data_IF_554006142763
#
_entry.id   IF_554006142763
#
_cell.length_a   1.000
_cell.length_b   1.000
_cell.length_c   1.000
_cell.angle_alpha   90.00
_cell.angle_beta   90.00
_cell.angle_gamma   90.00
#
_symmetry.space_group_name_H-M   'P 1'
#
loop_
_entity.id
_entity.type
_entity.pdbx_description
1 polymer ?
#
# COMPACT_ATOMS: atom_id res chain seq x y z
N UNK A 1 -14.79 -0.13 15.37
CA UNK A 1 -14.17 0.36 14.28
C UNK A 1 -15.27 -0.36 13.46
N UNK A 2 -16.38 1.17 12.59
CA UNK A 2 -16.43 0.64 11.26
C UNK A 2 -15.07 0.03 9.95
N UNK A 3 -16.00 -0.67 9.13
CA UNK A 3 -14.64 -0.81 7.87
C UNK A 3 -14.70 0.66 7.36
N UNK A 4 -15.63 2.16 7.14
CA UNK A 4 -15.43 2.96 6.86
C UNK A 4 -14.49 3.70 7.62
N UNK A 5 -14.72 3.64 8.98
CA UNK A 5 -13.72 4.20 9.81
C UNK A 5 -12.47 4.21 9.71
N UNK A 6 -12.23 3.14 8.65
CA UNK A 6 -10.56 3.28 8.67
C UNK A 6 -9.87 4.43 7.52
N UNK A 7 -11.03 4.42 6.76
CA UNK A 7 -10.53 5.93 5.64
C UNK A 7 -10.91 6.88 6.30
N UNK A 8 -11.45 7.12 7.50
CA UNK A 8 -11.57 8.83 8.20
C UNK A 8 -10.52 8.89 8.50
N UNK A 9 -10.92 10.64 9.01
CA UNK A 9 -9.59 11.75 9.03
C UNK A 9 -10.12 12.33 10.21
N UNK A 10 -11.01 11.91 10.59
CA UNK A 10 -11.65 12.32 12.35
C UNK A 10 -10.77 12.15 13.28
N UNK A 11 -10.87 13.62 13.97
CA UNK A 11 -9.70 13.68 15.24
C UNK A 11 -8.65 13.08 14.52
N UNK A 12 -8.03 13.62 13.38
CA UNK A 12 -6.48 13.42 12.64
C UNK A 12 -6.47 14.68 12.94
N UNK A 13 -5.06 15.04 12.91
CA UNK A 13 -4.07 16.23 12.32
C UNK A 13 -3.30 16.19 11.16
N UNK A 14 -3.28 16.99 9.59
CA UNK A 14 -2.85 16.42 8.60
C UNK A 14 -2.50 17.59 8.13
N UNK A 15 -0.83 17.26 7.47
CA UNK A 15 -0.18 18.83 7.02
C UNK A 15 -0.06 18.03 5.69
N UNK A 16 -0.26 19.08 4.62
CA UNK A 16 -0.66 19.05 3.09
C UNK A 16 0.52 20.19 2.31
N UNK A 17 1.31 19.87 1.81
CA UNK A 17 3.28 20.55 1.69
C UNK A 17 2.46 20.89 0.32
N UNK A 18 2.51 22.07 -0.18
CA UNK A 18 2.16 22.29 -1.80
C UNK A 18 0.44 22.37 -1.82
N UNK A 19 -0.45 22.53 -1.07
CA UNK A 19 -1.98 22.56 -1.36
C UNK A 19 -2.63 23.45 -1.91
N UNK A 20 -1.48 25.18 -2.46
CA UNK A 20 -2.14 26.40 -3.19
C UNK A 20 -3.04 26.01 -4.56
N UNK A 21 -2.07 25.17 -5.40
CA UNK A 21 -3.43 24.33 -6.70
C UNK A 21 -2.71 22.95 -6.77
N UNK A 22 -3.60 22.17 -7.66
CA UNK A 22 -3.26 21.04 -8.47
C UNK A 22 -3.66 19.53 -7.35
N UNK A 23 -3.00 18.88 -7.40
CA UNK A 23 -2.93 17.79 -6.07
C UNK A 23 -3.12 17.94 -5.00
N UNK A 24 -2.26 18.70 -4.48
CA UNK A 24 -2.03 19.27 -3.28
C UNK A 24 -3.25 19.52 -3.18
N UNK A 25 -3.55 20.71 -4.07
CA UNK A 25 -5.10 21.10 -3.58
C UNK A 25 -5.91 20.29 -3.26
N UNK A 26 -6.35 19.60 -4.04
CA UNK A 26 -7.45 18.45 -4.25
C UNK A 26 -7.46 17.23 -2.53
N UNK A 27 -5.77 16.97 -2.76
CA UNK A 27 -5.77 16.20 -1.30
C UNK A 27 -6.22 17.12 0.19
N UNK A 28 -5.80 18.54 0.31
CA UNK A 28 -6.56 19.13 1.15
C UNK A 28 -8.07 19.18 1.05
N UNK A 29 -8.31 19.57 0.31
CA UNK A 29 -9.89 19.53 -0.21
C UNK A 29 -10.52 18.13 0.64
N UNK A 30 -9.73 16.99 0.36
CA UNK A 30 -10.43 15.72 0.02
C UNK A 30 -10.32 15.27 1.72
N UNK A 31 -8.92 15.38 2.29
CA UNK A 31 -8.63 14.94 3.72
C UNK A 31 -9.71 15.82 5.33
N UNK A 32 -9.74 17.15 4.55
CA UNK A 32 -10.38 18.04 4.89
C UNK A 32 -12.26 17.64 4.78
N UNK A 33 -13.03 17.00 3.80
CA UNK A 33 -13.89 16.64 3.75
C UNK A 33 -14.25 15.19 4.57
N UNK A 34 -12.81 14.66 4.88
CA UNK A 34 -13.04 13.31 5.30
C UNK A 34 -12.86 13.55 7.07
N UNK A 35 -13.17 14.51 7.47
CA UNK A 35 -12.95 15.13 8.96
C UNK A 35 -11.95 15.01 9.57
N UNK A 36 -10.32 15.54 8.49
CA UNK A 36 -9.05 16.49 9.53
C UNK A 36 -9.58 17.63 9.94
N UNK A 37 -8.49 17.91 10.76
CA UNK A 37 -8.21 19.09 10.71
C UNK A 37 -6.53 19.35 9.78
N UNK A 38 -7.24 20.06 9.36
CA UNK A 38 -5.81 20.49 7.86
C UNK A 38 -4.78 21.73 8.23
N UNK A 39 -3.95 21.14 8.16
CA UNK A 39 -2.63 22.50 7.73
C UNK A 39 -2.54 22.74 6.69
N UNK A 40 -2.33 23.64 5.39
CA UNK A 40 -1.95 23.78 4.33
C UNK A 40 -0.87 24.59 4.25
N UNK A 41 0.40 24.00 4.15
CA UNK A 41 1.77 25.06 3.64
C UNK A 41 1.80 24.96 1.96
N UNK A 42 2.35 26.40 1.57
CA UNK A 42 2.76 26.55 0.40
C UNK A 42 3.45 27.89 0.00
N UNK A 43 4.03 28.00 -0.94
CA UNK A 43 4.81 29.07 -1.18
C UNK A 43 3.49 30.68 -2.03
N UNK A 44 2.46 29.80 -3.00
CA UNK A 44 1.34 30.18 -3.67
C UNK A 44 0.31 30.90 -1.99
N UNK A 45 -0.71 31.47 -3.48
CA UNK A 45 -1.62 31.39 -2.31
C UNK A 45 -3.07 30.62 -2.42
N UNK A 46 -3.57 30.28 -0.81
CA UNK A 46 -4.13 28.95 -0.89
C UNK A 46 -5.36 29.71 -0.52
N UNK A 47 -6.50 29.58 -1.27
CA UNK A 47 -8.73 30.01 -1.41
C UNK A 47 -8.64 28.92 -0.67
N UNK A 48 -8.24 27.55 -0.39
CA UNK A 48 -9.31 26.82 0.22
C UNK A 48 -9.75 27.11 1.21
N UNK A 49 -10.85 27.00 1.92
CA UNK A 49 -11.79 27.69 3.23
C UNK A 49 -11.33 26.42 3.94
N UNK A 50 -11.43 27.06 5.42
CA UNK A 50 -11.70 26.24 6.61
C UNK A 50 -10.36 25.23 7.14
N UNK A 51 -9.12 25.48 6.51
CA UNK A 51 -8.13 25.35 6.34
C UNK A 51 -6.66 26.38 7.43
N UNK A 52 -5.80 25.76 8.21
CA UNK A 52 -5.01 27.17 8.33
C UNK A 52 -3.86 26.68 7.45
N UNK A 53 -3.44 28.05 6.85
CA UNK A 53 -2.46 28.45 5.96
C UNK A 53 -1.23 28.68 6.46
N UNK A 54 -0.08 28.19 5.98
CA UNK A 54 1.01 28.66 6.24
C UNK A 54 1.98 29.08 5.10
N UNK A 55 2.63 29.71 5.25
CA UNK A 55 3.77 29.92 3.96
C UNK A 55 5.04 29.21 4.04
N UNK A 56 5.48 28.45 3.17
CA UNK A 56 6.75 27.48 3.03
C UNK A 56 7.32 27.67 1.61
N UNK A 57 8.59 27.90 1.27
CA UNK A 57 9.47 28.00 0.34
C UNK A 57 10.47 26.86 0.51
N UNK A 58 10.23 25.54 -0.15
CA UNK A 58 10.83 24.63 -0.30
C UNK A 58 12.37 24.54 -0.83
N UNK A 59 12.83 25.76 -1.05
CA UNK A 59 13.80 26.29 -1.91
C UNK A 59 15.06 27.21 -0.46
N UNK A 60 14.31 27.33 0.16
CA UNK A 60 14.52 27.69 1.31
C UNK A 60 14.70 27.20 2.92
N UNK A 61 16.00 27.11 3.23
CA UNK A 61 16.01 25.86 4.45
C UNK A 61 15.42 26.94 5.42
N UNK A 62 15.63 28.15 5.79
CA UNK A 62 14.82 28.78 6.96
C UNK A 62 13.46 29.00 6.71
N UNK A 63 13.36 29.03 6.00
CA UNK A 63 11.52 29.14 5.28
C UNK A 63 10.83 28.12 5.94
N UNK A 64 11.33 26.59 5.69
CA UNK A 64 10.78 25.44 6.24
C UNK A 64 10.91 25.49 7.60
N UNK A 65 12.01 26.24 8.19
CA UNK A 65 12.31 25.60 9.26
C UNK A 65 11.47 26.76 10.58
N UNK A 66 11.44 27.57 9.97
CA UNK A 66 9.69 28.88 10.35
C UNK A 66 8.60 27.83 10.28
N UNK A 67 8.31 27.55 9.20
CA UNK A 67 7.12 26.67 8.65
C UNK A 67 6.87 26.02 9.55
N UNK A 68 7.51 25.38 9.89
CA UNK A 68 7.19 23.91 11.20
C UNK A 68 6.91 24.21 12.59
N UNK A 69 8.32 25.58 13.07
CA UNK A 69 7.55 26.35 14.25
C UNK A 69 6.62 26.92 14.26
N UNK A 70 5.74 27.53 12.92
CA UNK A 70 4.67 27.86 13.39
C UNK A 70 3.75 27.00 12.90
N UNK A 71 3.63 26.04 12.16
CA UNK A 71 3.18 24.57 12.38
C UNK A 71 2.62 23.78 13.57
N UNK A 72 3.95 23.78 14.51
CA UNK A 72 3.80 23.28 15.87
C UNK A 72 2.93 22.12 15.82
N UNK A 73 2.29 21.16 17.27
CA UNK A 73 1.92 20.22 17.09
C UNK A 73 2.31 18.81 16.33
N UNK A 74 1.70 17.82 16.85
CA UNK A 74 1.59 16.55 16.07
C UNK A 74 0.78 16.41 15.40
N UNK A 75 1.50 15.14 14.30
CA UNK A 75 0.47 15.24 12.47
C UNK A 75 0.39 13.59 12.38
N UNK A 76 -0.68 13.14 12.03
CA UNK A 76 -1.03 12.18 11.77
C UNK A 76 -1.01 11.59 10.19
N UNK A 77 -0.84 12.41 9.71
CA UNK A 77 -0.56 12.30 8.31
C UNK A 77 0.24 13.81 7.57
N UNK A 78 1.43 13.56 6.71
CA UNK A 78 2.31 14.38 5.95
C UNK A 78 1.87 14.03 4.61
N UNK A 79 0.99 14.87 3.36
CA UNK A 79 1.03 14.92 1.93
C UNK A 79 2.33 15.82 1.29
N UNK A 80 3.12 15.51 1.04
CA UNK A 80 3.86 15.96 0.13
C UNK A 80 3.81 16.26 -1.07
N UNK A 81 3.29 16.61 -1.63
CA UNK A 81 2.63 17.34 -2.76
C UNK A 81 3.21 18.24 -4.01
N UNK A 82 4.02 19.41 -3.09
CA UNK A 82 4.87 20.57 -3.62
C UNK A 82 5.51 19.56 -4.75
N UNK A 83 6.15 20.47 -6.12
CA UNK A 83 6.98 20.22 -7.27
C UNK A 83 6.68 21.25 -8.39
N UNK A 84 7.31 21.16 -9.09
CA UNK A 84 7.35 22.22 -10.03
C UNK A 84 8.33 21.89 -11.51
N UNK A 85 8.05 21.98 -12.84
CA UNK A 85 9.08 21.37 -13.84
C UNK A 85 10.29 21.60 -14.49
N UNK A 86 10.62 21.19 -15.38
CA UNK A 86 11.98 21.58 -15.56
C UNK A 86 12.21 22.64 -16.39
N UNK A 87 13.17 23.29 -15.92
CA UNK A 87 13.81 24.65 -16.17
C UNK A 87 13.33 25.67 -14.94
N UNK A 88 12.41 25.36 -13.77
CA UNK A 88 12.37 26.22 -12.56
C UNK A 88 13.68 25.68 -12.23
N UNK A 89 14.80 27.72 -10.91
CA UNK A 89 15.91 27.34 -10.42
C UNK A 89 15.31 26.66 -9.41
N UNK A 90 16.11 25.99 -8.80
CA UNK A 90 16.17 25.16 -8.08
C UNK A 90 15.18 24.27 -7.35
N UNK A 91 14.70 23.30 -8.74
CA UNK A 91 14.22 22.18 -8.69
C UNK A 91 14.36 21.19 -8.10
N UNK A 92 15.98 20.93 -7.72
CA UNK A 92 16.20 19.75 -6.84
C UNK A 92 15.79 19.85 -5.33
N UNK A 93 15.81 21.24 -4.72
CA UNK A 93 15.32 21.82 -3.41
C UNK A 93 13.87 21.85 -3.51
N UNK A 94 13.25 22.13 -4.52
CA UNK A 94 11.64 21.98 -4.56
C UNK A 94 11.66 21.15 -4.50
N UNK A 95 11.80 20.09 -5.75
CA UNK A 95 11.05 18.50 -5.45
C UNK A 95 11.77 17.69 -4.86
N UNK A 96 12.42 17.62 -4.05
CA UNK A 96 12.83 16.38 -3.28
C UNK A 96 13.82 17.09 -2.27
N UNK A 97 14.92 18.18 -2.05
CA UNK A 97 15.71 18.34 -0.44
C UNK A 97 15.13 19.02 -0.26
N UNK A 98 14.46 19.70 -0.16
CA UNK A 98 13.44 20.72 0.58
C UNK A 98 12.09 19.55 1.61
N UNK A 99 11.27 18.65 0.65
CA UNK A 99 10.49 17.82 1.11
C UNK A 99 11.51 17.03 1.84
N UNK A 100 12.35 16.75 1.73
CA UNK A 100 13.58 15.65 2.75
C UNK A 100 13.74 16.02 3.73
N UNK A 101 14.19 17.17 4.14
CA UNK A 101 15.01 18.43 4.72
C UNK A 101 13.54 18.92 6.04
N UNK A 102 12.14 18.72 5.33
CA UNK A 102 11.00 19.02 6.22
C UNK A 102 10.30 18.03 6.78
N UNK A 103 10.41 16.71 6.38
CA UNK A 103 10.46 15.40 6.80
C UNK A 103 11.69 15.28 8.50
N UNK A 104 12.99 15.05 7.49
CA UNK A 104 13.75 15.00 8.62
C UNK A 104 13.32 15.99 9.93
N UNK A 105 13.15 17.20 9.92
CA UNK A 105 13.16 18.14 10.72
C UNK A 105 12.08 17.92 11.90
N UNK A 106 10.96 17.32 10.94
CA UNK A 106 9.61 16.89 11.40
C UNK A 106 9.63 15.90 13.23
N UNK A 107 10.28 14.73 12.31
CA UNK A 107 10.96 13.43 13.11
C UNK A 107 11.82 14.26 14.01
N UNK A 108 13.45 15.23 13.83
CA UNK A 108 13.55 15.89 14.83
C UNK A 108 13.15 16.47 16.05
N UNK A 109 12.25 16.68 15.74
CA UNK A 109 10.81 17.67 16.66
C UNK A 109 9.65 16.96 17.15
N UNK A 110 10.03 15.55 16.71
CA UNK A 110 9.07 14.53 17.19
C UNK A 110 7.08 14.78 16.60
N UNK A 111 7.40 15.85 15.76
CA UNK A 111 5.61 16.28 15.36
C UNK A 111 5.41 14.88 14.94
N UNK A 112 5.42 13.72 14.61
CA UNK A 112 4.44 12.46 14.13
C UNK A 112 4.23 11.49 14.96
N UNK A 113 2.63 11.59 15.26
CA UNK A 113 2.04 10.41 16.20
C UNK A 113 2.52 8.87 15.86
N UNK A 114 2.37 8.43 16.87
CA UNK A 114 2.55 6.81 16.37
C UNK A 114 1.44 6.60 15.23
N UNK A 115 1.35 5.72 14.44
CA UNK A 115 0.93 5.44 13.49
C UNK A 115 0.51 6.17 12.17
N UNK A 116 1.52 7.61 12.27
CA UNK A 116 1.30 8.47 10.94
C UNK A 116 1.74 7.78 9.92
N UNK A 117 1.14 8.76 8.81
CA UNK A 117 2.10 8.42 7.86
C UNK A 117 2.18 9.58 6.84
N UNK A 118 3.00 9.06 5.75
CA UNK A 118 3.93 9.95 4.75
C UNK A 118 3.25 10.05 3.31
N UNK A 119 2.54 10.79 2.66
CA UNK A 119 2.51 10.85 1.59
C UNK A 119 3.39 11.51 0.49
N UNK A 120 4.26 11.03 -0.48
CA UNK A 120 4.57 11.97 -1.83
C UNK A 120 3.85 11.88 -3.05
N UNK A 121 3.97 12.71 -3.86
CA UNK A 121 3.96 12.80 -5.51
C UNK A 121 4.80 12.77 -6.10
N UNK A 122 5.32 11.47 -6.54
CA UNK A 122 6.41 11.29 -7.82
C UNK A 122 5.86 11.85 -9.38
N UNK A 123 5.85 11.18 -10.35
CA UNK A 123 5.55 11.42 -11.37
C UNK A 123 6.05 9.85 -12.67
N UNK A 124 5.21 9.65 -13.55
CA UNK A 124 5.96 8.91 -14.98
C UNK A 124 7.50 8.89 -14.80
N UNK A 125 7.41 9.89 -14.60
CA UNK A 125 9.83 10.45 -14.77
C UNK A 125 9.99 9.55 -13.61
N UNK A 126 9.66 9.30 -12.57
CA UNK A 126 10.16 8.45 -11.15
C UNK A 126 9.69 7.15 -11.47
N UNK A 127 9.86 6.35 -12.86
CA UNK A 127 9.77 5.07 -13.03
C UNK A 127 11.34 4.71 -12.98
N UNK A 128 11.49 2.96 -13.37
CA UNK A 128 12.64 2.90 -13.41
C UNK A 128 13.62 3.12 -12.42
N UNK A 129 13.45 3.82 -11.95
CA UNK A 129 14.36 4.43 -10.24
C UNK A 129 15.71 2.70 -9.84
N UNK A 130 14.93 1.62 -9.54
CA UNK A 130 15.62 1.03 -9.79
C UNK A 130 17.28 0.80 -10.77
N UNK A 131 16.71 0.88 -11.82
CA UNK A 131 18.14 1.32 -12.99
C UNK A 131 18.78 2.00 -12.54
N UNK A 132 18.95 3.56 -11.86
CA UNK A 132 19.97 4.26 -11.03
C UNK A 132 20.01 4.15 -9.84
N UNK A 133 19.88 2.94 -8.88
CA UNK A 133 19.85 2.64 -7.61
C UNK A 133 20.67 3.15 -7.02
N UNK A 134 22.23 2.73 -7.79
CA UNK A 134 23.62 2.89 -7.19
C UNK A 134 23.83 4.61 -7.10
N UNK A 135 23.56 5.26 -7.95
CA UNK A 135 23.40 6.61 -7.71
C UNK A 135 22.63 7.74 -6.91
N UNK A 136 21.17 7.11 -7.00
CA UNK A 136 20.31 7.32 -5.77
C UNK A 136 20.86 7.14 -4.62
N UNK A 137 21.81 6.12 -4.18
CA UNK A 137 21.62 5.71 -2.58
C UNK A 137 23.17 6.82 -2.63
N UNK A 138 24.23 7.05 -3.27
CA UNK A 138 25.13 7.98 -3.46
C UNK A 138 24.54 9.73 -2.73
N UNK A 139 23.30 9.48 -3.60
CA UNK A 139 22.68 10.86 -3.06
C UNK A 139 22.06 10.83 -2.19
N UNK A 140 21.43 9.93 -2.04
CA UNK A 140 19.90 9.62 -0.46
C UNK A 140 21.31 9.18 0.83
N UNK A 141 22.60 9.04 0.46
CA UNK A 141 23.16 9.36 2.00
C UNK A 141 23.71 10.59 2.30
N UNK A 142 23.71 11.60 1.86
CA UNK A 142 24.16 12.72 1.94
C UNK A 142 22.81 13.51 2.48
N UNK A 143 22.69 13.73 4.03
CA UNK A 143 21.72 13.90 4.41
C UNK A 143 21.26 15.64 4.77
N UNK A 144 22.61 16.04 5.10
CA UNK A 144 22.71 17.97 4.91
C UNK A 144 21.53 18.26 3.54
N UNK A 145 20.92 19.65 3.95
CA UNK A 145 20.87 20.47 2.60
C UNK A 145 21.52 21.02 1.51
N UNK A 146 22.34 21.76 1.97
CA UNK A 146 23.19 22.21 1.60
C UNK A 146 24.08 21.46 0.27
N UNK A 147 24.67 20.38 1.10
CA UNK A 147 25.96 19.98 0.35
C UNK A 147 24.70 18.43 -0.35
N UNK A 148 23.87 18.62 -0.21
CA UNK A 148 23.19 17.66 -1.07
C UNK A 148 22.50 18.73 -2.58
N UNK A 149 22.15 19.53 -2.58
CA UNK A 149 22.06 20.80 -3.29
C UNK A 149 23.45 21.18 -4.39
N UNK A 150 24.51 21.05 -3.36
CA UNK A 150 25.93 21.21 -4.35
C UNK A 150 25.84 19.95 -4.94
N UNK A 151 25.93 18.85 -4.60
CA UNK A 151 25.94 17.38 -4.98
C UNK A 151 25.39 17.46 -6.40
N UNK A 152 23.92 17.58 -6.67
CA UNK A 152 22.69 17.46 -7.25
C UNK A 152 23.28 18.47 -8.79
N UNK A 153 23.83 19.78 -8.26
CA UNK A 153 24.67 20.93 -9.36
C UNK A 153 25.54 19.90 -9.70
N UNK A 154 26.33 19.42 -9.05
CA UNK A 154 27.94 18.89 -9.50
C UNK A 154 27.76 18.34 -10.58
N UNK A 155 26.90 16.95 -10.29
CA UNK A 155 26.83 15.99 -10.77
C UNK A 155 25.85 16.26 -12.02
N UNK A 156 24.91 17.43 -11.98
CA UNK A 156 23.64 18.02 -13.89
C UNK A 156 22.85 16.76 -12.91
N UNK A 157 22.46 17.00 -11.82
CA UNK A 157 21.04 16.15 -11.40
C UNK A 157 19.73 17.11 -10.90
N UNK A 158 20.27 18.25 -11.03
CA UNK A 158 19.04 18.94 -10.74
C UNK A 158 17.78 19.06 -12.37
N UNK A 159 17.39 17.67 -12.22
CA UNK A 159 16.13 17.67 -13.45
C UNK A 159 14.69 16.85 -12.91
N UNK A 160 13.61 17.13 -13.59
CA UNK A 160 12.39 16.90 -12.97
C UNK A 160 12.84 15.04 -12.99
N UNK A 161 13.37 14.14 -14.29
CA UNK A 161 13.63 12.83 -14.05
C UNK A 161 14.00 12.53 -12.65
N UNK A 162 15.21 13.17 -12.44
CA UNK A 162 16.17 12.34 -11.25
C UNK A 162 15.46 12.79 -9.89
N UNK A 163 14.73 14.02 -9.86
CA UNK A 163 14.35 14.35 -8.23
C UNK A 163 12.69 13.42 -8.07
N UNK A 164 12.23 12.74 -9.54
CA UNK A 164 10.76 11.93 -9.30
C UNK A 164 11.74 10.53 -9.13
N UNK A 165 12.69 10.41 -9.48
CA UNK A 165 13.30 8.87 -9.33
C UNK A 165 14.09 8.95 -8.06
N UNK A 166 14.81 10.11 -7.56
CA UNK A 166 14.86 10.31 -5.47
C UNK A 166 13.70 9.72 -5.27
N UNK A 167 12.54 10.67 -5.05
CA UNK A 167 11.48 10.44 -4.48
C UNK A 167 11.18 8.75 -4.51
N UNK A 168 11.05 8.15 -5.11
CA UNK A 168 10.65 6.52 -4.98
C UNK A 168 11.32 5.86 -4.61
N UNK A 169 13.19 6.13 -4.73
CA UNK A 169 14.31 5.36 -4.01
C UNK A 169 14.14 5.73 -2.30
N UNK A 170 13.95 7.32 -2.01
CA UNK A 170 13.95 7.39 -1.02
C UNK A 170 12.41 7.38 -0.03
N UNK A 171 11.22 6.66 -0.51
CA UNK A 171 10.41 5.55 0.10
C UNK A 171 10.40 4.66 0.20
N UNK A 172 10.93 4.05 -0.64
CA UNK A 172 11.89 2.66 -0.37
C UNK A 172 12.79 2.35 0.57
N UNK A 173 13.99 3.48 0.59
CA UNK A 173 14.63 3.35 1.46
C UNK A 173 14.34 3.25 3.03
N UNK A 174 13.39 4.29 3.31
CA UNK A 174 12.72 4.92 3.88
C UNK A 174 12.08 4.40 4.96
N UNK A 175 11.55 3.42 4.37
CA UNK A 175 10.19 2.49 4.82
C UNK A 175 10.44 1.58 6.41
N UNK A 176 11.48 0.89 6.37
CA UNK A 176 11.95 0.40 7.46
C UNK A 176 12.22 1.80 8.58
N UNK A 177 13.39 1.91 8.18
CA UNK A 177 13.98 3.65 9.15
C UNK A 177 12.69 3.95 9.88
N UNK A 178 11.75 4.58 9.26
CA UNK A 178 10.01 5.13 9.89
C UNK A 178 9.76 4.52 10.69
N UNK A 179 9.02 3.13 10.17
CA UNK A 179 8.60 2.19 10.63
C UNK A 179 8.81 1.81 11.98
N UNK A 180 9.98 1.72 12.25
CA UNK A 180 10.79 1.73 13.63
C UNK A 180 10.22 2.76 14.42
N UNK A 181 9.84 4.05 13.60
CA UNK A 181 9.42 4.81 14.65
C UNK A 181 7.90 4.99 14.59
N UNK A 182 7.53 4.46 14.20
CA UNK A 182 6.07 3.99 13.67
C UNK A 182 5.02 4.92 13.03
N UNK A 183 6.01 5.27 11.70
CA UNK A 183 5.30 5.92 10.73
C UNK A 183 5.61 5.27 9.54
N UNK A 184 4.84 5.15 8.59
CA UNK A 184 4.67 4.67 7.41
C UNK A 184 4.94 5.78 5.99
N UNK A 185 5.25 5.26 5.24
CA UNK A 185 5.73 6.25 3.91
C UNK A 185 5.55 5.81 3.04
N UNK A 186 4.79 6.09 1.85
CA UNK A 186 4.35 5.47 0.68
C UNK A 186 4.36 6.73 -0.76
N UNK A 187 4.22 6.73 -1.83
CA UNK A 187 4.27 7.99 -2.64
C UNK A 187 3.06 7.44 -3.74
N UNK A 188 2.95 8.38 -4.48
CA UNK A 188 1.81 7.60 -5.75
C UNK A 188 2.63 8.32 -7.00
N UNK A 189 2.53 7.67 -8.38
CA UNK A 189 3.14 7.68 -9.38
C UNK A 189 2.30 8.27 -10.36
N UNK A 190 1.81 8.94 -10.33
CA UNK A 190 0.41 9.38 -11.18
C UNK A 190 1.17 9.65 -12.65
N UNK A 191 -0.20 9.35 -13.58
CA UNK A 191 -0.25 9.53 -15.26
C UNK A 191 -0.36 10.95 -15.44
N UNK A 192 -0.85 11.25 -16.40
CA UNK A 192 -0.82 12.41 -16.94
C UNK A 192 -2.00 13.22 -16.22
N UNK A 193 -1.96 14.39 -15.47
CA UNK A 193 -3.21 15.07 -14.93
C UNK A 193 -3.57 16.13 -15.14
N UNK A 194 -4.70 16.80 -15.50
CA UNK A 194 -4.92 18.21 -15.54
C UNK A 194 -3.96 19.29 -14.00
N UNK A 195 -3.31 19.53 -14.42
CA UNK A 195 -2.81 20.46 -13.50
C UNK A 195 -2.42 22.02 -13.92
N UNK A 196 -2.54 23.20 -13.11
CA UNK A 196 -1.49 23.88 -13.27
C UNK A 196 -0.25 23.91 -13.99
N UNK A 197 0.80 23.21 -13.44
CA UNK A 197 2.16 22.83 -13.84
C UNK A 197 2.00 21.86 -15.35
N UNK A 198 0.92 21.33 -15.63
CA UNK A 198 0.60 20.45 -16.56
C UNK A 198 0.13 21.29 -17.54
N UNK A 199 -0.62 21.94 -17.37
CA UNK A 199 -1.26 22.70 -18.91
C UNK A 199 -0.31 23.89 -19.49
N UNK A 200 0.97 24.49 -18.56
CA UNK A 200 1.94 24.97 -18.75
C UNK A 200 2.79 24.14 -19.76
N UNK A 201 2.72 22.85 -19.76
CA UNK A 201 3.69 21.94 -19.94
C UNK A 201 2.95 20.62 -21.09
N UNK A 202 1.80 21.81 -21.77
CA UNK A 202 0.29 20.66 -22.22
C UNK A 202 1.26 19.92 -23.66
N UNK A 203 1.63 19.96 -24.30
CA UNK A 203 2.01 19.46 -25.44
C UNK A 203 3.01 18.18 -25.27
N UNK A 204 3.73 18.17 -23.79
CA UNK A 204 4.27 17.25 -23.96
C UNK A 204 3.54 16.46 -22.73
N UNK A 205 3.16 16.86 -21.87
CA UNK A 205 2.48 15.97 -20.02
C UNK A 205 1.20 15.66 -20.40
N UNK A 206 0.41 16.60 -21.39
CA UNK A 206 -1.21 16.67 -21.34
C UNK A 206 -1.48 15.36 -22.57
N UNK A 207 -0.63 15.47 -23.65
CA UNK A 207 -0.62 14.67 -24.43
C UNK A 207 0.01 12.95 -24.52
N UNK A 208 1.04 13.10 -23.58
CA UNK A 208 1.84 11.52 -23.25
C UNK A 208 0.45 10.95 -22.96
N UNK A 209 0.07 9.54 -23.43
CA UNK A 209 -0.77 8.62 -23.31
C UNK A 209 -2.18 8.73 -24.26
N UNK A 210 -2.45 10.00 -24.59
CA UNK A 210 -2.99 10.28 -25.35
C UNK A 210 -4.25 9.17 -26.19
N UNK A 211 -3.59 8.25 -27.22
CA UNK A 211 -3.86 7.12 -27.76
C UNK A 211 -4.18 6.10 -27.20
N UNK A 212 -3.79 5.75 -25.76
CA UNK A 212 -4.59 4.99 -25.25
C UNK A 212 -5.96 5.20 -24.24
N UNK A 213 -5.41 7.05 -23.82
CA UNK A 213 -6.82 7.17 -23.59
C UNK A 213 -8.48 7.17 -24.34
N UNK A 214 -7.45 7.44 -25.56
CA UNK A 214 -8.91 7.35 -26.42
C UNK A 214 -9.27 6.06 -26.82
N UNK A 215 -8.06 4.81 -26.52
CA UNK A 215 -8.87 3.61 -26.83
C UNK A 215 -9.61 2.99 -25.45
N UNK A 216 -9.18 3.36 -24.51
CA UNK A 216 -9.84 2.92 -22.95
C UNK A 216 -11.10 3.51 -22.54
N UNK A 217 -11.51 4.71 -23.24
CA UNK A 217 -12.52 5.70 -23.56
C UNK A 217 -12.39 6.28 -22.20
N UNK A 218 -11.02 6.83 -21.66
CA UNK A 218 -11.16 7.83 -20.58
C UNK A 218 -10.53 8.72 -20.90
N UNK A 219 -10.83 10.15 -19.77
CA UNK A 219 -10.12 11.45 -20.10
C UNK A 219 -9.00 11.67 -19.22
N UNK A 220 -8.13 12.76 -19.29
CA UNK A 220 -6.86 13.53 -18.32
C UNK A 220 -7.52 12.50 -17.38
N UNK A 221 -6.32 12.38 -16.62
CA UNK A 221 -7.08 12.56 -15.22
C UNK A 221 -6.94 13.80 -14.14
N UNK A 222 -7.63 13.98 -13.23
CA UNK A 222 -7.83 14.94 -12.29
C UNK A 222 -7.19 15.32 -11.20
N UNK A 223 -7.09 16.46 -10.60
CA UNK A 223 -6.58 16.33 -9.33
C UNK A 223 -7.43 15.34 -8.45
N UNK A 224 -8.67 15.53 -8.20
CA UNK A 224 -9.10 14.46 -7.34
C UNK A 224 -9.11 12.96 -7.28
N UNK A 225 -8.88 12.87 -8.93
CA UNK A 225 -9.09 11.49 -8.98
C UNK A 225 -7.50 10.94 -8.44
N UNK A 226 -6.43 11.95 -8.63
CA UNK A 226 -5.26 11.15 -8.10
C UNK A 226 -4.88 11.40 -5.88
N UNK A 227 -5.94 12.52 -5.81
CA UNK A 227 -5.80 12.70 -3.90
C UNK A 227 -6.57 11.33 -3.69
N UNK A 228 -7.55 10.28 -4.34
CA UNK A 228 -7.92 9.39 -3.68
C UNK A 228 -7.00 8.55 -3.20
N UNK A 229 -5.95 7.61 -4.13
CA UNK A 229 -5.05 6.53 -3.71
C UNK A 229 -4.47 7.23 -2.48
N UNK A 230 -3.74 8.82 -2.78
CA UNK A 230 -2.76 9.40 -2.00
C UNK A 230 -3.30 9.02 -0.60
N UNK A 231 -4.22 9.87 -0.65
CA UNK A 231 -5.13 9.38 0.96
C UNK A 231 -5.60 8.26 1.90
N UNK A 232 -5.83 7.47 0.38
CA UNK A 232 -6.01 5.94 0.73
C UNK A 232 -4.86 5.23 1.50
N UNK A 233 -3.30 6.07 0.51
CA UNK A 233 -2.01 5.31 1.10
C UNK A 233 -1.95 6.14 2.61
N UNK A 234 -2.32 6.99 2.75
CA UNK A 234 -2.40 7.28 4.55
C UNK A 234 -3.07 7.78 5.33
N UNK A 235 -4.16 6.31 5.11
CA UNK A 235 -5.23 6.19 6.10
C UNK A 235 -5.05 4.87 6.77
N UNK A 236 -5.56 4.55 7.67
CA UNK A 236 -5.43 3.26 8.59
C UNK A 236 -5.99 2.19 7.63
N UNK A 237 -6.79 2.21 6.77
CA UNK A 237 -6.86 1.33 5.84
C UNK A 237 -5.90 0.58 4.69
N UNK A 238 -4.75 1.66 4.49
CA UNK A 238 -3.61 0.86 4.27
C UNK A 238 -2.31 1.03 5.85
N UNK A 239 -2.58 0.68 6.93
CA UNK A 239 -2.04 -0.25 7.81
C UNK A 239 -0.72 -0.96 7.58
N UNK A 240 -1.62 -1.95 6.69
CA UNK A 240 0.21 -2.85 5.76
C UNK A 240 1.07 -2.38 4.98
N UNK A 241 0.58 -1.04 4.34
CA UNK A 241 1.08 -0.66 3.41
C UNK A 241 2.49 0.33 3.59
N UNK A 242 3.69 0.28 3.45
CA UNK A 242 5.04 1.21 3.84
C UNK A 242 5.93 0.59 2.31
N UNK A 243 6.35 1.98 1.80
CA UNK A 243 7.97 1.27 0.97
C UNK A 243 7.27 1.45 -0.56
N UNK A 244 6.22 1.84 -0.82
CA UNK A 244 5.38 1.47 -2.36
C UNK A 244 5.35 2.59 -2.55
N UNK A 245 5.81 3.13 -4.21
CA UNK A 245 5.22 4.13 -5.24
C UNK A 245 4.44 3.62 -6.35
N UNK A 246 2.70 3.61 -5.95
CA UNK A 246 1.72 3.50 -6.58
C UNK A 246 1.26 3.78 -7.55
N UNK A 247 1.20 3.29 -8.80
CA UNK A 247 1.58 3.66 -10.14
C UNK A 247 -0.07 4.20 -10.24
N UNK A 248 -0.33 5.15 -10.23
CA UNK A 248 -2.17 5.87 -10.60
C UNK A 248 -2.13 6.39 -11.83
N UNK A 249 -2.05 6.09 -13.00
CA UNK A 249 -1.90 5.89 -14.49
C UNK A 249 -2.75 5.46 -15.46
N UNK A 250 -3.49 5.25 -14.57
CA UNK A 250 -5.29 4.43 -15.65
C UNK A 250 -5.20 3.06 -16.53
N UNK A 251 -4.10 2.51 -15.77
CA UNK A 251 -3.10 1.36 -16.14
C UNK A 251 -2.53 1.38 -17.43
N UNK A 252 -2.01 2.63 -17.96
CA UNK A 252 -0.91 2.36 -19.15
C UNK A 252 0.20 1.47 -19.18
N UNK A 253 0.83 1.93 -17.74
CA UNK A 253 2.12 1.26 -17.77
C UNK A 253 1.64 -0.04 -17.84
N UNK A 254 0.77 -0.48 -16.74
CA UNK A 254 0.57 -1.71 -17.21
C UNK A 254 0.08 -2.43 -18.33
N UNK A 255 -0.65 -1.97 -19.20
CA UNK A 255 -1.06 -2.45 -20.47
C UNK A 255 0.13 -2.63 -21.52
N UNK A 256 1.09 -1.20 -21.38
CA UNK A 256 2.18 -1.51 -21.76
C UNK A 256 3.56 -3.33 -21.49
N UNK A 257 3.16 -3.09 -20.32
CA UNK A 257 4.19 -4.38 -19.67
C UNK A 257 3.99 -5.56 -20.33
N UNK A 258 2.62 -5.42 -20.37
CA UNK A 258 1.38 -6.89 -20.63
C UNK A 258 1.48 -7.18 -22.32
N UNK A 259 2.06 -6.03 -22.82
CA UNK A 259 1.67 -6.04 -24.34
C UNK A 259 0.55 -6.25 -24.59
N UNK A 260 -0.57 -5.71 -23.65
CA UNK A 260 -2.08 -5.32 -24.38
C UNK A 260 -2.15 -3.79 -25.19
N UNK A 261 -1.09 -3.18 -24.78
CA UNK A 261 -1.12 -1.85 -25.56
C UNK A 261 0.56 -1.92 -26.05
N UNK A 262 0.41 -2.52 -27.06
CA UNK A 262 1.87 -2.31 -27.37
C UNK A 262 2.36 -1.13 -27.84
N UNK A 263 1.68 -0.10 -28.25
CA UNK A 263 2.31 1.74 -28.61
C UNK A 263 2.88 1.94 -27.90
N UNK A 264 2.20 2.11 -26.87
CA UNK A 264 3.02 2.68 -24.95
C UNK A 264 4.25 1.91 -24.91
N UNK A 265 4.73 0.32 -25.35
CA UNK A 265 5.83 -0.15 -24.79
C UNK A 265 7.28 0.60 -25.05
N UNK A 266 7.44 1.13 -25.87
CA UNK A 266 8.40 2.11 -26.18
C UNK A 266 9.12 2.99 -24.77
N UNK A 267 7.69 3.49 -25.25
CA UNK A 267 7.86 4.52 -24.07
C UNK A 267 7.90 4.00 -22.27
N UNK A 268 7.08 3.29 -22.49
CA UNK A 268 7.22 2.64 -20.93
C UNK A 268 8.90 2.20 -20.63
N UNK A 269 9.32 0.99 -21.45
CA UNK A 269 10.53 0.99 -21.53
C UNK A 269 11.94 1.73 -21.52
N UNK A 270 11.78 2.76 -21.95
CA UNK A 270 12.58 4.49 -21.65
C UNK A 270 12.33 4.38 -19.87
N UNK A 271 11.16 4.63 -19.69
CA UNK A 271 11.02 5.20 -18.33
C UNK A 271 11.22 4.38 -17.80
N UNK A 272 11.15 2.97 -17.93
CA UNK A 272 11.94 1.94 -16.99
C UNK A 272 13.18 1.68 -16.96
N UNK A 273 14.28 2.32 -17.65
CA UNK A 273 15.53 1.87 -17.78
C UNK A 273 15.55 0.32 -18.74
N UNK A 274 14.82 0.31 -19.09
CA UNK A 274 15.07 -1.28 -20.13
C UNK A 274 15.14 -0.85 -21.89
N UNK A 275 16.33 -0.98 -22.22
CA UNK A 275 16.33 -0.74 -23.76
C UNK A 275 17.40 -0.28 -24.37
N UNK A 276 18.95 0.11 -23.75
CA UNK A 276 20.20 0.01 -24.21
C UNK A 276 20.60 -1.03 -25.34
N UNK A 277 20.09 -1.60 -26.39
CA UNK A 277 20.35 -2.92 -26.96
C UNK A 277 19.17 -3.61 -28.00
N UNK A 278 19.40 -3.30 -29.61
CA UNK A 278 19.39 -4.07 -30.27
C UNK A 278 18.05 -4.36 -30.70
N UNK A 279 17.06 -3.98 -31.82
CA UNK A 279 16.44 -4.81 -32.49
C UNK A 279 17.14 -6.15 -32.90
N UNK A 280 16.17 -7.05 -32.16
CA UNK A 280 16.82 -8.59 -32.70
C UNK A 280 17.05 -9.34 -32.27
N UNK A 281 15.53 -10.27 -32.24
CA UNK A 281 15.47 -11.69 -31.67
C UNK A 281 14.43 -11.82 -31.13
N UNK A 282 13.15 -11.95 -31.13
CA UNK A 282 12.24 -12.74 -30.59
C UNK A 282 12.86 -13.74 -29.48
N UNK A 283 12.60 -13.25 -28.26
CA UNK A 283 12.82 -14.30 -27.05
C UNK A 283 11.35 -14.53 -27.04
N UNK A 284 11.42 -15.53 -27.28
CA UNK A 284 10.10 -16.49 -26.73
C UNK A 284 10.28 -16.49 -25.58
N UNK A 285 9.72 -16.25 -24.56
CA UNK A 285 9.74 -16.54 -23.45
C UNK A 285 9.64 -18.05 -23.05
N UNK A 286 11.01 -18.16 -21.88
CA UNK A 286 11.14 -19.58 -21.87
C UNK A 286 10.03 -20.50 -21.28
N UNK A 287 9.93 -21.50 -22.04
CA UNK A 287 9.03 -22.67 -21.88
C UNK A 287 9.59 -22.89 -20.95
N UNK A 288 8.64 -22.67 -19.65
CA UNK A 288 9.24 -23.77 -18.66
C UNK A 288 8.71 -25.02 -19.21
N UNK A 289 9.91 -25.69 -19.95
CA UNK A 289 9.79 -27.43 -20.20
C UNK A 289 9.49 -27.75 -18.42
N UNK A 290 8.44 -27.78 -18.03
CA UNK A 290 7.67 -29.03 -16.83
C UNK A 290 9.00 -29.95 -17.55
N UNK A 291 10.27 -30.07 -16.74
CA UNK A 291 10.71 -31.75 -17.13
C UNK A 291 9.53 -32.75 -16.49
N UNK A 292 8.70 -33.26 -17.37
CA UNK A 292 8.25 -34.27 -16.78
C UNK A 292 8.87 -35.52 -16.06
N UNK A 293 8.95 -35.41 -14.37
CA UNK A 293 9.60 -36.27 -14.18
C UNK A 293 9.15 -37.40 -14.19
N UNK A 294 9.71 -38.32 -15.21
CA UNK A 294 9.19 -39.82 -15.11
C UNK A 294 9.36 -40.45 -13.83
N UNK A 295 8.14 -40.84 -13.76
CA UNK A 295 7.75 -41.94 -13.06
C UNK A 295 8.09 -42.14 -11.61
N UNK A 296 7.89 -41.41 -10.48
CA UNK A 296 7.88 -40.97 -9.04
C UNK A 296 6.53 -41.41 -8.72
N UNK A 297 6.63 -42.50 -8.73
CA UNK A 297 4.87 -42.40 -7.75
C UNK A 297 4.91 -41.64 -6.84
N UNK A 298 3.69 -40.90 -7.05
CA UNK A 298 3.65 -39.69 -5.77
C UNK A 298 2.83 -40.86 -4.58
N UNK A 299 3.51 -40.25 -3.48
CA UNK A 299 3.93 -41.16 -2.50
C UNK A 299 2.26 -41.56 -2.07
N UNK A 300 1.43 -42.54 -2.01
CA UNK A 300 -0.25 -42.43 -1.32
C UNK A 300 -0.16 -42.00 -0.31
N UNK A 301 -0.55 -40.73 -0.40
CA UNK A 301 -1.35 -40.41 1.12
C UNK A 301 -1.81 -40.98 1.94
N UNK A 302 -1.75 -41.56 2.92
CA UNK A 302 -2.62 -42.64 3.62
C UNK A 302 -4.11 -42.10 3.53
N UNK A 303 -4.43 -43.08 3.50
CA UNK A 303 -6.28 -42.62 3.55
C UNK A 303 -6.91 -42.29 4.67
N UNK A 304 -7.12 -40.95 4.85
CA UNK A 304 -7.62 -40.49 6.04
C UNK A 304 -9.05 -40.47 6.39
N UNK A 305 -9.69 -41.19 7.29
CA UNK A 305 -11.40 -41.57 7.48
C UNK A 305 -11.94 -40.61 8.13
N UNK A 306 -11.93 -39.12 8.18
CA UNK A 306 -12.33 -38.06 9.32
C UNK A 306 -13.90 -38.37 9.54
N UNK A 307 -14.16 -38.21 11.04
CA UNK A 307 -15.31 -38.09 11.66
C UNK A 307 -16.05 -37.08 10.42
N UNK A 308 -17.48 -37.15 9.72
CA UNK A 308 -17.79 -36.47 8.80
C UNK A 308 -19.12 -35.65 9.56
N UNK A 309 -19.04 -36.01 10.72
CA UNK A 309 -20.82 -35.24 11.39
C UNK A 309 -20.12 -34.65 12.58
N UNK A 310 -21.44 -33.50 12.53
CA UNK A 310 -20.95 -33.16 14.07
C UNK A 310 -20.93 -32.59 15.13
N UNK A 311 -19.91 -32.64 16.41
CA UNK A 311 -20.54 -32.81 17.70
C UNK A 311 -21.22 -32.22 18.01
N UNK A 312 -22.70 -32.25 18.61
CA UNK A 312 -23.69 -31.41 19.50
C UNK A 312 -24.38 -32.00 20.37
N UNK A 313 -24.22 -31.37 21.63
CA UNK A 313 -24.69 -31.63 23.13
C UNK A 313 -24.17 -33.35 23.38
N UNK A 314 -22.75 -33.38 23.01
CA UNK A 314 -22.47 -34.80 23.47
C UNK A 314 -22.38 -35.91 22.26
N UNK A 315 -23.27 -35.77 21.41
CA UNK A 315 -24.08 -36.16 19.98
C UNK A 315 -23.14 -36.01 18.80
N UNK A 316 -23.15 -37.03 18.39
CA UNK A 316 -22.37 -37.23 17.11
C UNK A 316 -23.47 -36.97 15.90
N UNK A 317 -23.99 -35.90 15.12
CA UNK A 317 -25.10 -35.47 14.76
C UNK A 317 -24.81 -35.30 13.43
N UNK A 318 -25.56 -35.12 11.69
CA UNK A 318 -25.71 -35.03 10.67
C UNK A 318 -26.25 -33.74 10.91
N UNK A 319 -25.17 -32.66 9.75
CA UNK A 319 -25.90 -31.46 9.28
C UNK A 319 -27.41 -31.33 9.45
N UNK A 320 -28.21 -30.58 9.82
CA UNK A 320 -29.77 -30.43 9.03
C UNK A 320 -29.88 -30.43 7.61
N UNK A 321 -30.77 -31.38 7.96
CA UNK A 321 -31.04 -32.21 6.28
C UNK A 321 -29.87 -33.08 5.32
N UNK A 322 -29.02 -33.27 6.00
CA UNK A 322 -27.81 -33.94 5.64
C UNK A 322 -26.89 -33.28 4.91
N UNK A 323 -26.53 -32.04 4.45
CA UNK A 323 -26.06 -31.50 3.67
C UNK A 323 -24.82 -31.54 3.74
N UNK A 324 -23.72 -31.82 3.01
CA UNK A 324 -21.88 -31.81 2.94
C UNK A 324 -21.45 -30.72 2.45
N UNK A 325 -20.50 -30.39 2.19
CA UNK A 325 -19.29 -30.14 1.14
C UNK A 325 -17.97 -31.12 0.55
N UNK A 326 -17.77 -30.62 0.15
CA UNK A 326 -16.07 -31.55 -0.19
C UNK A 326 -14.85 -30.85 0.44
N UNK A 327 -14.02 -31.22 1.45
CA UNK A 327 -12.68 -30.50 1.41
C UNK A 327 -12.12 -30.91 0.67
N UNK A 328 -11.58 -29.56 0.19
CA UNK A 328 -10.54 -30.00 -1.31
C UNK A 328 -9.09 -29.07 -1.04
N UNK A 329 -8.04 -29.95 -1.42
CA UNK A 329 -7.03 -29.60 -1.26
C UNK A 329 -6.69 -28.39 -2.48
N UNK A 330 -6.38 -26.94 -2.03
CA UNK A 330 -5.95 -26.10 -2.39
C UNK A 330 -4.82 -25.94 -3.34
N UNK A 331 -3.69 -26.71 -3.44
CA UNK A 331 -2.61 -27.26 -4.62
C UNK A 331 -2.88 -28.22 -5.31
N UNK A 332 -3.81 -29.12 -4.84
CA UNK A 332 -3.97 -30.38 -5.90
C UNK A 332 -5.46 -30.01 -6.78
N UNK A 333 -6.32 -29.94 -6.06
CA UNK A 333 -7.46 -29.75 -6.36
C UNK A 333 -8.32 -31.04 -6.07
N UNK A 334 -7.47 -32.36 -5.64
CA UNK A 334 -8.01 -33.44 -5.28
C UNK A 334 -8.73 -33.36 -4.05
N UNK A 335 -9.97 -34.09 -3.31
CA UNK A 335 -10.88 -34.17 -2.59
C UNK A 335 -10.51 -35.27 -1.59
N UNK A 336 -10.24 -34.13 -0.34
CA UNK A 336 -9.30 -34.80 0.57
C UNK A 336 -10.57 -35.62 1.60
N UNK A 337 -11.74 -35.05 1.55
CA UNK A 337 -12.94 -35.99 2.75
C UNK A 337 -13.80 -34.57 2.48
N UNK A 338 -15.59 -35.38 3.05
CA UNK A 338 -16.53 -34.48 2.91
C UNK A 338 -16.79 -34.32 4.53
N UNK A 339 -17.58 -32.93 4.63
CA UNK A 339 -17.69 -31.95 6.27
C UNK A 339 -18.81 -32.23 5.99
N UNK A 340 -19.57 -32.09 7.10
CA UNK A 340 -20.70 -31.40 7.13
C UNK A 340 -20.92 -29.81 6.87
N UNK A 341 -22.04 -29.89 6.16
CA UNK A 341 -22.26 -28.56 5.88
C UNK A 341 -23.48 -27.54 6.84
N UNK A 342 -22.75 -27.19 7.93
CA UNK A 342 -23.31 -26.62 9.23
C UNK A 342 -24.74 -25.67 8.80
N UNK A 343 -25.85 -25.78 8.93
CA UNK A 343 -26.90 -24.64 9.07
C UNK A 343 -26.92 -24.06 10.11
N UNK A 344 -27.49 -21.90 9.99
CA UNK A 344 -28.20 -21.50 11.22
C UNK A 344 -28.55 -22.51 12.32
N UNK A 345 -29.56 -23.25 11.89
CA UNK A 345 -30.45 -24.22 13.30
C UNK A 345 -29.42 -25.07 13.37
N UNK A 346 -27.83 -25.40 12.95
CA UNK A 346 -27.42 -26.68 13.62
C UNK A 346 -26.49 -25.61 14.40
N UNK A 347 -26.17 -24.36 14.25
CA UNK A 347 -25.37 -23.82 15.06
C UNK A 347 -26.25 -23.15 16.30
N UNK A 348 -27.78 -22.94 16.41
CA UNK A 348 -28.39 -22.58 17.16
C UNK A 348 -28.90 -23.52 18.48
N UNK A 349 -28.98 -25.03 17.65
CA UNK A 349 -28.81 -26.12 18.26
C UNK A 349 -27.48 -26.36 19.52
N UNK A 350 -26.06 -26.02 18.52
CA UNK A 350 -25.20 -25.90 19.46
C UNK A 350 -24.93 -24.72 20.61
N UNK A 351 -25.06 -23.62 20.52
CA UNK A 351 -25.35 -22.63 21.03
C UNK A 351 -26.75 -22.71 22.20
N UNK A 352 -27.32 -23.38 22.05
CA UNK A 352 -28.48 -23.82 22.86
C UNK A 352 -27.98 -25.06 23.80
N UNK A 353 -27.45 -25.93 23.63
CA UNK A 353 -26.72 -26.78 24.50
C UNK A 353 -25.77 -26.38 25.29
N UNK A 354 -24.91 -25.35 25.08
CA UNK A 354 -24.02 -24.81 25.66
C UNK A 354 -24.60 -23.56 26.63
N UNK A 355 -25.53 -23.04 26.08
CA UNK A 355 -26.18 -22.46 27.27
C UNK A 355 -26.70 -22.82 28.43
N UNK A 356 -27.44 -24.43 28.11
CA UNK A 356 -28.17 -25.08 28.86
C UNK A 356 -27.44 -25.29 29.51
N UNK A 357 -25.87 -25.78 29.53
CA UNK A 357 -25.05 -26.18 30.22
C UNK A 357 -24.30 -25.35 31.06
N UNK A 358 -24.53 -24.35 30.63
CA UNK A 358 -23.93 -23.22 31.71
C UNK A 358 -24.89 -22.17 32.54
N UNK A 359 -25.93 -22.61 32.26
CA UNK A 359 -27.25 -21.73 33.08
C UNK A 359 -27.83 -23.08 34.16
N UNK A 360 -27.47 -24.53 33.43
CA UNK A 360 -28.82 -25.40 34.07
C UNK A 360 -27.61 -26.17 35.54
N UNK A 361 -26.83 -26.24 34.60
CA UNK A 361 -25.91 -26.77 35.56
C UNK A 361 -24.39 -25.92 36.60
N UNK A 362 -23.63 -26.92 37.05
CA UNK A 362 -22.78 -26.16 37.87
C UNK A 362 -21.58 -25.63 36.79
N UNK A 363 -21.42 -26.01 35.36
CA UNK A 363 -20.27 -26.14 34.93
C UNK A 363 -19.44 -24.66 34.95
N UNK A 364 -20.19 -23.25 35.14
CA UNK A 364 -19.88 -21.84 35.50
C UNK A 364 -19.26 -21.94 36.26
N UNK A 365 -19.55 -22.55 37.59
CA UNK A 365 -18.88 -22.34 38.93
C UNK A 365 -17.99 -23.61 39.13
N UNK A 366 -18.35 -24.39 38.69
CA UNK A 366 -16.84 -25.76 38.86
C UNK A 366 -16.18 -25.78 38.34
N UNK A 367 -14.91 -24.91 38.69
CA UNK A 367 -13.56 -25.18 38.36
C UNK A 367 -12.68 -26.40 37.61
N UNK A 368 -12.89 -27.58 39.05
CA UNK A 368 -12.17 -28.78 38.97
C UNK A 368 -12.60 -29.41 37.57
N UNK A 369 -14.02 -29.18 37.70
CA UNK A 369 -14.69 -30.47 36.39
C UNK A 369 -14.27 -29.17 35.17
N UNK A 370 -14.31 -28.19 34.76
CA UNK A 370 -13.83 -27.60 33.75
C UNK A 370 -12.49 -27.60 33.24
N UNK A 371 -11.40 -27.90 34.73
CA UNK A 371 -10.22 -28.44 34.16
C UNK A 371 -10.04 -30.19 33.80
N UNK A 372 -10.69 -30.57 34.49
CA UNK A 372 -10.84 -31.82 34.06
C UNK A 372 -11.41 -32.17 32.55
N UNK A 373 -12.45 -31.29 31.98
CA UNK A 373 -12.78 -31.40 31.00
C UNK A 373 -11.64 -30.89 29.60
N UNK A 374 -11.21 -30.06 29.99
CA UNK A 374 -9.56 -29.07 29.51
C UNK A 374 -8.68 -30.18 29.11
N UNK A 375 -8.53 -30.99 30.48
CA UNK A 375 -7.05 -32.06 30.27
C UNK A 375 -7.51 -33.36 29.40
N UNK A 376 -8.90 -33.56 29.63
CA UNK A 376 -9.55 -34.90 28.82
C UNK A 376 -9.62 -34.43 26.63
N UNK A 377 -9.02 -32.96 26.63
CA UNK A 377 -9.79 -32.80 25.07
C UNK A 377 -8.17 -32.46 24.49
N UNK A 378 -7.66 -32.08 25.82
CA UNK A 378 -5.92 -32.20 25.57
C UNK A 378 -5.43 -33.46 25.14
N UNK A 379 -5.67 -34.73 26.10
CA UNK A 379 -5.16 -35.87 25.69
C UNK A 379 -5.42 -36.00 24.79
N UNK A 380 -7.04 -36.51 24.55
CA UNK A 380 -7.54 -36.09 23.04
C UNK A 380 -6.82 -36.34 21.85
N UNK A 381 -6.59 -34.63 21.93
CA UNK A 381 -5.66 -34.02 21.17
C UNK A 381 -4.52 -34.81 20.64
N UNK A 382 -3.53 -34.98 21.74
CA UNK A 382 -2.31 -35.42 21.92
C UNK A 382 -2.31 -37.06 21.41
N UNK A 383 -3.16 -37.41 21.44
CA UNK A 383 -3.21 -39.51 21.41
C UNK A 383 -3.46 -38.90 19.20
N UNK A 384 -4.73 -38.19 19.03
CA UNK A 384 -4.89 -38.06 17.21
C UNK A 384 -3.67 -37.11 16.82
N UNK A 385 -2.54 -36.53 17.92
CA UNK A 385 -1.83 -35.57 16.99
C UNK A 385 -1.01 -36.04 15.55
N UNK A 386 -0.77 -37.40 15.51
CA UNK A 386 -0.13 -37.59 14.05
C UNK A 386 -1.63 -38.02 13.05
N UNK A 387 -2.54 -37.87 13.47
CA UNK A 387 -3.71 -37.88 11.81
C UNK A 387 -4.14 -36.48 11.92
N UNK A 388 -3.77 -35.59 12.97
CA UNK A 388 -3.99 -34.24 13.01
C UNK A 388 -2.90 -33.21 11.84
N UNK A 389 -1.91 -33.75 12.08
CA UNK A 389 -0.52 -33.26 11.63
C UNK A 389 -0.90 -33.79 10.31
N UNK A 390 -1.05 -35.24 9.82
CA UNK A 390 -0.87 -35.03 8.40
C UNK A 390 -2.32 -34.41 7.80
N UNK A 391 -3.72 -34.36 8.24
CA UNK A 391 -4.96 -33.54 7.69
C UNK A 391 -4.23 -32.33 7.37
N UNK A 392 -3.84 -31.76 8.80
CA UNK A 392 -3.40 -30.16 8.70
C UNK A 392 -2.09 -30.06 6.78
N UNK A 393 -1.08 -30.84 7.11
CA UNK A 393 -0.67 -30.66 5.83
C UNK A 393 -1.08 -31.10 4.57
N UNK A 394 -2.10 -31.56 4.65
CA UNK A 394 -2.89 -31.65 3.60
C UNK A 394 -4.30 -30.48 3.07
N UNK A 395 -4.43 -30.28 3.74
CA UNK A 395 -5.11 -28.72 3.60
C UNK A 395 -4.49 -27.55 3.57
N UNK A 396 -3.38 -27.27 3.69
CA UNK A 396 -2.32 -26.07 3.17
C UNK A 396 -1.55 -26.63 2.26
#
# INVERSE_FOLDING_TARGET
MSLFDKFSYRNKRVLVVGGATGMGAATAELVRDAGAEVVVMDRGEITLESVRTLFVDLADKQSIDQALIECGGRIDALFSCAGVADGTPGIERINFIGHRYLIDQMFAAEMFNQGAAIGLISSAAGMGWEANLPELIEFLAIDDYDQATQWAVEHGKCSYMFTKQAVCAYVARMAMPFLKKGVRINAILPGPTDTPLARDNADSWLTFGKDYRAEAGVEVSTPMEQAGPLVYLCSDAAAVVSGITLITDVGFTSSAVSDVFPSAKMIVNFLRGVGGGAAGGTASAPQVQRAASAGQEKPKLPQINPETRMLIDGELVEAEHGATFNNINPATEEVLGVVADATRADMQRAIAAARRAFDETDWSANREFRKKCLIQLRDGIMEEREELREQLIQEA
#
